data_IF_619603120590
#
_entry.id   IF_619603120590
#
_cell.length_a   1.000
_cell.length_b   1.000
_cell.length_c   1.000
_cell.angle_alpha   90.00
_cell.angle_beta   90.00
_cell.angle_gamma   90.00
#
_symmetry.space_group_name_H-M   'P 1'
#
loop_
_entity.id
_entity.type
_entity.pdbx_description
1 polymer ?
#
# COMPACT_ATOMS: atom_id res chain seq x y z
N UNK A 1 -5.07 -6.88 -15.01
CA UNK A 1 -5.90 -6.82 -13.80
C UNK A 1 -4.96 -8.32 -13.11
N UNK A 2 -4.06 -8.58 -12.18
CA UNK A 2 -4.04 -9.50 -11.52
C UNK A 2 -4.02 -9.57 -10.17
N UNK A 3 -5.02 -10.90 -9.69
CA UNK A 3 -5.25 -10.48 -8.64
C UNK A 3 -4.59 -11.66 -7.52
N UNK A 4 -3.94 -11.25 -6.35
CA UNK A 4 -3.00 -11.55 -5.48
C UNK A 4 -3.96 -11.67 -4.09
N UNK A 5 -4.19 -12.64 -3.57
CA UNK A 5 -4.58 -12.72 -1.83
C UNK A 5 -6.14 -12.00 -1.86
N UNK A 6 -7.23 -11.94 -3.27
CA UNK A 6 -8.47 -11.42 -3.18
C UNK A 6 -8.09 -10.07 -3.73
N UNK A 7 -6.68 -9.13 -3.64
CA UNK A 7 -6.60 -7.80 -3.55
C UNK A 7 -6.44 -7.86 -5.05
N UNK A 8 -6.61 -6.54 -5.69
CA UNK A 8 -6.64 -6.15 -7.02
C UNK A 8 -5.20 -5.28 -8.06
N UNK A 9 -4.60 -5.85 -8.69
CA UNK A 9 -3.25 -5.70 -8.52
C UNK A 9 -3.28 -4.94 -10.33
N UNK A 10 -3.39 -3.57 -10.66
CA UNK A 10 -3.88 -2.93 -11.88
C UNK A 10 -2.14 -3.66 -12.75
N UNK A 11 -2.61 -3.92 -14.63
CA UNK A 11 -1.54 -4.39 -15.28
C UNK A 11 -1.04 -2.98 -15.96
N UNK A 12 -0.94 -2.06 -15.40
CA UNK A 12 -0.33 -0.63 -15.42
C UNK A 12 0.99 -0.96 -14.73
N UNK A 13 1.13 -1.60 -13.46
CA UNK A 13 2.25 -1.74 -12.63
C UNK A 13 3.80 -2.07 -13.39
N UNK A 14 4.86 -1.69 -13.32
CA UNK A 14 5.96 -1.62 -13.95
C UNK A 14 6.65 -2.71 -12.62
N UNK A 15 6.21 -3.00 -11.45
CA UNK A 15 6.79 -4.03 -10.61
C UNK A 15 6.55 -5.26 -11.09
N UNK A 16 7.44 -6.02 -10.58
CA UNK A 16 7.04 -7.88 -10.86
C UNK A 16 6.06 -8.23 -9.53
N UNK A 17 5.37 -9.23 -9.95
CA UNK A 17 4.53 -10.11 -8.74
C UNK A 17 5.63 -10.30 -7.49
N UNK A 18 6.64 -10.63 -7.30
CA UNK A 18 7.30 -10.92 -6.19
C UNK A 18 7.57 -9.29 -5.28
N UNK A 19 7.48 -8.05 -5.82
CA UNK A 19 7.74 -6.63 -5.34
C UNK A 19 6.24 -6.32 -4.86
N UNK A 20 5.14 -6.41 -5.47
CA UNK A 20 3.72 -6.43 -5.38
C UNK A 20 3.74 -7.27 -4.13
N UNK A 21 3.98 -8.49 -3.72
CA UNK A 21 3.60 -9.38 -3.13
C UNK A 21 4.04 -8.73 -1.41
N UNK A 22 5.43 -8.60 -1.76
CA UNK A 22 6.22 -7.48 -0.61
C UNK A 22 5.74 -6.27 0.02
N UNK A 23 5.34 -5.66 -0.72
CA UNK A 23 4.77 -4.43 -0.74
C UNK A 23 3.13 -4.78 0.50
N UNK A 24 2.57 -5.61 -0.16
CA UNK A 24 1.36 -6.17 0.80
C UNK A 24 1.63 -6.51 1.94
N UNK A 25 2.82 -7.42 2.24
CA UNK A 25 2.92 -8.04 3.64
C UNK A 25 3.50 -7.02 4.07
N UNK A 26 4.14 -6.06 3.93
CA UNK A 26 4.83 -4.89 4.29
C UNK A 26 3.34 -3.64 5.15
N UNK A 27 2.51 -4.08 4.33
CA UNK A 27 1.58 -3.32 4.46
C UNK A 27 0.59 -3.54 5.50
N UNK A 28 0.08 -5.19 5.36
CA UNK A 28 -0.20 -5.69 6.51
C UNK A 28 0.05 -5.86 7.53
N UNK A 29 1.81 -5.95 7.71
CA UNK A 29 2.03 -6.09 8.74
C UNK A 29 2.39 -4.69 9.26
N UNK A 30 1.89 -3.24 8.58
CA UNK A 30 2.31 -1.67 9.67
C UNK A 30 0.29 -2.07 9.90
N UNK A 31 -0.38 -2.13 8.90
CA UNK A 31 -2.02 -1.67 9.79
C UNK A 31 -2.45 -2.44 10.27
N UNK A 32 -2.35 -4.52 10.01
CA UNK A 32 -3.07 -5.03 10.15
C UNK A 32 -3.32 -5.42 8.86
N UNK A 33 -5.36 -5.96 9.37
CA UNK A 33 -5.89 -6.02 8.68
C UNK A 33 -6.39 -4.80 7.25
N UNK A 34 -6.47 -4.87 6.07
CA UNK A 34 -6.82 -3.70 4.72
C UNK A 34 -7.53 -3.83 4.35
N UNK A 35 -8.59 -2.63 3.92
CA UNK A 35 -9.01 -3.06 2.48
C UNK A 35 -8.70 -2.51 1.43
N UNK A 36 -9.87 -2.46 0.27
CA UNK A 36 -9.69 -2.08 -1.05
C UNK A 36 -7.85 -1.52 -1.54
N UNK A 37 -7.01 -2.83 -1.75
CA UNK A 37 -5.56 -2.75 -1.92
C UNK A 37 -5.81 -1.94 -3.20
N UNK A 38 -5.06 -1.77 -3.74
CA UNK A 38 -4.14 -1.21 -5.65
C UNK A 38 -2.93 -0.79 -5.71
N UNK A 39 -2.44 -1.52 -6.40
CA UNK A 39 -1.51 -0.57 -7.07
C UNK A 39 -1.42 -0.13 -8.34
N UNK A 40 -0.56 0.80 -8.52
CA UNK A 40 -0.61 1.77 -9.62
C UNK A 40 0.75 2.26 -10.03
N UNK A 41 1.13 1.72 -10.85
CA UNK A 41 2.86 2.32 -11.31
C UNK A 41 3.71 2.27 -10.33
N UNK A 42 4.17 3.36 -9.34
CA UNK A 42 4.80 3.52 -8.10
C UNK A 42 4.50 3.45 -7.09
N UNK A 43 2.99 3.89 -7.09
CA UNK A 43 2.00 3.85 -5.86
C UNK A 43 1.02 2.92 -5.28
N UNK A 44 0.99 3.17 -4.37
CA UNK A 44 -0.14 1.95 -3.44
C UNK A 44 -1.23 2.67 -2.65
N UNK A 45 -2.39 2.28 -3.24
CA UNK A 45 -3.33 2.63 -2.45
C UNK A 45 -4.23 1.39 -1.08
N UNK A 46 -4.65 1.84 -0.14
CA UNK A 46 -5.44 1.03 0.71
C UNK A 46 -6.34 1.95 1.90
N UNK A 47 -7.64 1.15 2.44
CA UNK A 47 -8.10 1.19 3.27
C UNK A 47 -7.44 0.47 4.53
N UNK A 48 -7.77 1.57 5.64
CA UNK A 48 -7.14 1.22 7.02
C UNK A 48 -8.36 1.18 8.10
N UNK A 49 -8.34 0.71 9.39
CA UNK A 49 -9.55 1.22 10.23
C UNK A 49 -8.43 2.66 10.63
N UNK A 50 -9.87 3.51 11.35
CA UNK A 50 -9.08 5.05 11.74
C UNK A 50 -8.28 4.96 12.86
N UNK A 51 -7.71 4.60 13.56
CA UNK A 51 -6.99 4.03 14.71
C UNK A 51 -5.50 3.99 13.88
N UNK A 52 -5.36 3.50 12.90
CA UNK A 52 -4.32 3.37 11.77
C UNK A 52 -4.30 4.68 11.19
N UNK A 53 -5.25 5.34 10.30
CA UNK A 53 -5.13 6.09 9.59
C UNK A 53 -4.45 7.38 10.47
N UNK A 54 -5.19 7.72 11.47
CA UNK A 54 -4.61 8.63 12.17
C UNK A 54 -3.24 8.65 12.39
N UNK A 55 -2.42 7.71 12.99
CA UNK A 55 -1.19 7.66 13.27
C UNK A 55 -0.39 6.79 11.85
N UNK A 56 -0.62 6.97 10.84
CA UNK A 56 -0.12 6.53 9.91
C UNK A 56 1.66 7.14 9.69
N UNK A 57 2.32 5.98 9.52
CA UNK A 57 3.88 7.01 9.39
C UNK A 57 4.00 7.63 8.43
N UNK A 58 4.67 8.59 8.39
CA UNK A 58 5.06 9.63 6.88
C UNK A 58 6.04 8.32 5.83
N UNK A 59 6.75 8.03 6.83
CA UNK A 59 7.56 6.70 5.78
C UNK A 59 7.48 5.17 6.46
N UNK A 60 7.60 4.44 5.79
CA UNK A 60 7.77 3.27 6.13
C UNK A 60 9.34 2.58 5.53
N UNK A 61 9.96 2.18 5.91
CA UNK A 61 11.27 1.31 5.47
C UNK A 61 11.57 0.13 5.67
N UNK A 62 11.32 -0.54 4.71
CA UNK A 62 11.40 -2.16 5.07
C UNK A 62 13.08 -2.90 3.78
N UNK A 63 13.84 -2.94 4.79
CA UNK A 63 15.02 -3.40 3.60
C UNK A 63 15.00 -2.29 2.59
N UNK A 64 15.24 -3.04 1.30
CA UNK A 64 15.76 -1.76 0.06
C UNK A 64 14.11 -1.54 -0.36
N UNK A 65 12.97 -1.50 -0.07
CA UNK A 65 11.75 -0.80 -0.04
C UNK A 65 11.44 0.38 0.42
N UNK A 66 11.32 1.24 0.19
CA UNK A 66 10.39 2.76 1.30
C UNK A 66 9.40 2.88 0.56
N UNK A 67 8.28 3.21 1.81
CA UNK A 67 7.00 3.67 1.72
C UNK A 67 7.17 4.76 1.54
N UNK A 68 6.44 5.97 1.09
CA UNK A 68 6.38 7.49 1.44
C UNK A 68 5.02 7.87 1.53
N UNK A 69 4.42 8.43 2.34
CA UNK A 69 3.33 8.68 2.66
C UNK A 69 3.04 9.68 1.95
N UNK A 70 2.21 10.18 0.62
CA UNK A 70 1.97 10.81 -0.20
C UNK A 70 0.21 11.54 0.04
N UNK A 71 -0.65 11.00 0.56
CA UNK A 71 -2.10 11.19 0.41
C UNK A 71 -2.83 10.43 1.55
N UNK A 72 -3.55 10.87 2.54
CA UNK A 72 -4.55 10.69 3.34
C UNK A 72 -6.13 11.07 2.74
N UNK A 73 -7.00 10.12 2.54
CA UNK A 73 -8.22 10.35 2.56
C UNK A 73 -9.16 9.91 4.12
N UNK A 74 -9.80 10.99 4.26
CA UNK A 74 -10.87 10.99 5.97
C UNK A 74 -11.93 10.42 5.66
N UNK A 75 -12.32 10.64 4.38
CA UNK A 75 -13.84 10.00 4.22
C UNK A 75 -14.09 8.28 3.91
N UNK A 76 -12.98 7.81 3.61
CA UNK A 76 -13.07 6.66 3.55
C UNK A 76 -11.68 5.66 4.49
N UNK A 77 -11.44 6.86 4.95
CA UNK A 77 -9.60 5.92 5.92
C UNK A 77 -8.53 5.39 4.93
N UNK A 78 -8.48 6.36 3.95
CA UNK A 78 -7.72 5.63 2.69
C UNK A 78 -6.47 6.02 2.98
N UNK A 79 -5.41 5.59 2.57
CA UNK A 79 -3.86 6.04 2.69
C UNK A 79 -3.06 5.86 1.21
N UNK A 80 -2.51 6.85 0.90
CA UNK A 80 -2.07 6.76 -0.38
C UNK A 80 -0.18 6.57 -0.04
N UNK A 81 0.36 5.73 -0.27
CA UNK A 81 1.75 5.62 -0.49
C UNK A 81 2.48 5.69 -2.16
N UNK A 82 3.37 6.35 -1.92
CA UNK A 82 4.58 6.07 -3.27
C UNK A 82 5.91 5.06 -2.97
N UNK A 83 5.95 4.65 -3.81
CA UNK A 83 6.88 3.56 -3.86
C UNK A 83 8.36 3.72 -3.80
N UNK A 84 9.60 4.17 -3.08
CA UNK A 84 10.83 4.99 -3.34
C UNK A 84 11.43 3.57 -3.66
N UNK A 85 12.26 3.77 -4.53
CA UNK A 85 13.41 2.89 -4.56
C UNK A 85 14.55 3.73 -4.83
#
# INVERSE_FOLDING_TARGET
MIIIDGYKINTFTNLSEAVCLKILEIIQKEFGEIGDFLIEEDEVGFRVYRGYFENAPKMINEMELKLELIEKNDYHFALGYRIVR
#
